data_IF_783084012260
#
_entry.id   IF_783084012260
#
_cell.length_a   1.000
_cell.length_b   1.000
_cell.length_c   1.000
_cell.angle_alpha   90.00
_cell.angle_beta   90.00
_cell.angle_gamma   90.00
#
_symmetry.space_group_name_H-M   'P 1'
#
loop_
_entity.id
_entity.type
_entity.pdbx_description
1 polymer ?
#
# COMPACT_ATOMS: atom_id res chain seq x y z
N UNK A 1 -11.07 -21.08 29.50
CA UNK A 1 -12.22 -19.97 29.56
C UNK A 1 -13.28 -20.28 29.00
N UNK A 2 -14.44 -20.44 29.05
CA UNK A 2 -15.97 -20.55 28.57
C UNK A 2 -15.25 -20.79 27.21
N UNK A 3 -15.91 -21.38 25.93
CA UNK A 3 -15.55 -21.26 24.44
C UNK A 3 -16.98 -20.11 24.56
N UNK A 4 -16.78 -19.08 23.67
CA UNK A 4 -17.62 -17.50 23.60
C UNK A 4 -18.43 -18.33 22.23
N UNK A 5 -19.61 -18.32 22.33
CA UNK A 5 -20.37 -18.77 21.03
C UNK A 5 -21.92 -17.74 20.89
N UNK A 6 -21.49 -17.31 19.42
CA UNK A 6 -22.72 -16.72 18.99
C UNK A 6 -23.80 -17.45 18.50
N UNK A 7 -25.37 -16.77 18.88
CA UNK A 7 -26.15 -17.65 18.02
C UNK A 7 -27.09 -17.05 16.95
N UNK A 8 -27.01 -17.67 16.11
CA UNK A 8 -27.80 -17.29 14.96
C UNK A 8 -29.54 -18.30 14.79
N UNK A 9 -30.44 -17.30 14.95
CA UNK A 9 -31.49 -18.02 14.49
C UNK A 9 -32.02 -17.88 12.74
N UNK A 10 -32.32 -18.56 12.14
CA UNK A 10 -32.62 -18.94 10.98
C UNK A 10 -33.27 -20.19 10.53
N UNK A 11 -34.22 -19.61 10.08
CA UNK A 11 -35.58 -20.64 9.13
C UNK A 11 -36.30 -21.88 10.65
N UNK A 12 -36.18 -21.20 11.64
CA UNK A 12 -36.96 -21.73 13.13
C UNK A 12 -35.66 -22.49 13.59
N UNK A 13 -34.95 -22.58 13.27
CA UNK A 13 -33.33 -23.06 14.02
C UNK A 13 -32.60 -22.35 14.74
N UNK A 14 -31.95 -22.79 15.69
CA UNK A 14 -30.97 -22.18 16.73
C UNK A 14 -29.47 -22.52 16.03
N UNK A 15 -28.66 -22.04 15.66
CA UNK A 15 -27.23 -22.22 15.65
C UNK A 15 -26.41 -21.65 16.52
N UNK A 16 -25.52 -22.17 16.90
CA UNK A 16 -24.29 -21.78 18.07
C UNK A 16 -23.13 -21.91 16.98
N UNK A 17 -21.84 -20.72 16.62
CA UNK A 17 -21.30 -20.55 16.25
C UNK A 17 -19.89 -20.04 17.15
N UNK A 18 -18.59 -20.50 17.20
CA UNK A 18 -17.50 -20.22 17.97
C UNK A 18 -17.55 -18.40 17.76
N UNK A 19 -17.31 -18.05 18.89
CA UNK A 19 -16.48 -16.57 18.89
C UNK A 19 -15.09 -16.69 18.67
N UNK A 20 -14.03 -16.33 17.85
CA UNK A 20 -12.74 -16.08 17.88
C UNK A 20 -12.14 -14.77 18.42
N UNK A 21 -11.51 -14.64 19.53
CA UNK A 21 -10.91 -13.92 19.99
C UNK A 21 -9.15 -13.28 19.47
N UNK A 22 -9.20 -12.09 19.06
CA UNK A 22 -7.66 -12.10 18.88
C UNK A 22 -6.88 -11.36 19.86
N UNK A 23 -5.66 -11.40 19.46
CA UNK A 23 -4.74 -10.56 20.65
C UNK A 23 -5.16 -9.40 21.22
N UNK A 24 -5.76 -8.80 20.32
CA UNK A 24 -6.55 -7.47 20.44
C UNK A 24 -7.54 -7.11 19.42
N UNK A 25 -8.22 -5.96 20.07
CA UNK A 25 -9.11 -5.88 18.56
C UNK A 25 -10.70 -6.48 19.04
N UNK A 26 -11.69 -6.26 18.09
CA UNK A 26 -12.90 -7.12 18.22
C UNK A 26 -12.76 -8.69 18.09
N UNK A 27 -13.98 -9.07 18.63
CA UNK A 27 -14.32 -10.49 18.43
C UNK A 27 -15.11 -10.62 17.32
N UNK A 28 -14.41 -12.36 16.53
CA UNK A 28 -15.07 -12.55 15.08
C UNK A 28 -15.84 -14.06 15.22
N UNK A 29 -17.29 -13.95 14.40
CA UNK A 29 -17.94 -15.02 15.04
C UNK A 29 -17.71 -15.94 13.82
N UNK A 30 -16.75 -17.50 14.10
CA UNK A 30 -16.71 -18.16 12.73
C UNK A 30 -18.21 -18.68 12.27
N UNK A 31 -18.09 -18.41 10.80
CA UNK A 31 -19.23 -18.75 9.89
C UNK A 31 -19.09 -19.77 9.41
N UNK A 32 -17.98 -20.58 9.19
CA UNK A 32 -17.36 -21.16 8.08
C UNK A 32 -18.15 -22.49 8.18
N UNK A 33 -18.96 -22.75 9.32
CA UNK A 33 -20.12 -24.03 8.82
C UNK A 33 -21.64 -23.87 8.48
N UNK A 34 -21.77 -22.26 8.53
CA UNK A 34 -23.24 -21.73 7.76
C UNK A 34 -23.35 -22.21 7.37
N UNK A 35 -22.84 -22.42 5.96
CA UNK A 35 -23.78 -22.74 4.85
C UNK A 35 -24.28 -24.13 4.57
N UNK A 36 -22.93 -24.95 5.34
CA UNK A 36 -23.55 -26.79 5.51
C UNK A 36 -24.73 -26.94 6.74
N UNK A 37 -24.69 -26.04 7.12
CA UNK A 37 -26.07 -26.64 8.47
C UNK A 37 -27.27 -25.62 7.93
N UNK A 38 -27.23 -24.41 7.03
CA UNK A 38 -28.25 -23.69 6.67
C UNK A 38 -29.13 -23.49 5.20
N UNK A 39 -28.09 -23.30 4.55
CA UNK A 39 -27.97 -23.92 2.88
C UNK A 39 -27.95 -22.17 2.65
N UNK A 40 -27.51 -21.35 3.68
CA UNK A 40 -27.26 -19.82 3.51
C UNK A 40 -26.02 -19.29 4.17
N UNK A 41 -25.50 -18.16 3.26
CA UNK A 41 -24.39 -17.37 3.06
C UNK A 41 -24.53 -16.22 3.37
N UNK A 42 -23.64 -15.40 4.08
CA UNK A 42 -23.56 -13.85 3.89
C UNK A 42 -23.56 -13.12 3.77
N UNK A 43 -23.68 -11.92 2.95
CA UNK A 43 -23.89 -11.02 2.39
C UNK A 43 -22.95 -9.67 2.72
N UNK A 44 -21.94 -9.63 2.45
CA UNK A 44 -21.06 -8.24 2.80
C UNK A 44 -20.09 -8.27 1.71
N UNK A 45 -21.09 -7.01 0.91
CA UNK A 45 -20.03 -6.43 -0.39
C UNK A 45 -19.32 -5.40 0.16
N UNK A 46 -17.84 -5.84 0.32
CA UNK A 46 -16.20 -5.34 0.57
C UNK A 46 -15.94 -5.52 1.76
N UNK A 47 -16.43 -6.60 2.27
CA UNK A 47 -15.78 -7.20 3.38
C UNK A 47 -15.74 -6.35 4.99
N UNK A 48 -16.86 -5.44 5.14
CA UNK A 48 -16.98 -4.52 5.91
C UNK A 48 -17.04 -5.02 7.37
N UNK A 49 -17.67 -6.24 7.51
CA UNK A 49 -17.61 -7.07 8.84
C UNK A 49 -17.39 -8.10 8.58
N UNK A 50 -16.36 -8.54 8.03
CA UNK A 50 -15.82 -10.26 7.37
C UNK A 50 -14.62 -9.85 7.64
N UNK A 51 -13.92 -10.89 8.79
CA UNK A 51 -12.35 -11.20 8.95
C UNK A 51 -12.31 -12.32 7.68
N UNK A 52 -11.32 -12.34 6.72
CA UNK A 52 -10.71 -13.45 5.86
C UNK A 52 -9.78 -14.28 5.90
N UNK A 53 -9.01 -13.89 7.26
CA UNK A 53 -7.89 -14.33 7.92
C UNK A 53 -7.62 -13.64 9.50
N UNK A 54 -6.13 -15.15 9.79
CA UNK A 54 -6.04 -14.64 10.95
C UNK A 54 -4.32 -13.66 10.21
N UNK A 55 -3.62 -12.83 10.98
CA UNK A 55 -2.24 -12.14 10.47
C UNK A 55 -2.32 -11.37 12.39
N UNK A 56 -0.65 -12.22 12.13
CA UNK A 56 -0.19 -11.20 13.05
C UNK A 56 0.81 -10.26 12.77
N UNK A 57 0.66 -9.21 11.37
CA UNK A 57 1.52 -8.64 11.17
C UNK A 57 1.29 -7.40 11.69
N UNK A 58 -0.34 -6.36 11.53
CA UNK A 58 -0.71 -5.53 11.49
C UNK A 58 -1.93 -5.26 12.07
N UNK A 59 -1.99 -4.12 12.93
CA UNK A 59 -2.98 -3.83 13.60
C UNK A 59 -4.35 -2.23 13.40
N UNK A 60 -4.54 -2.18 13.13
CA UNK A 60 -5.59 -1.43 13.23
C UNK A 60 -7.15 -0.48 14.04
N UNK A 61 -6.93 0.33 14.43
CA UNK A 61 -7.86 0.59 15.57
C UNK A 61 -8.53 1.86 14.63
N UNK A 62 -9.58 2.03 13.97
CA UNK A 62 -9.94 3.25 13.58
C UNK A 62 -10.33 4.51 14.37
N UNK A 63 -11.01 3.82 15.60
CA UNK A 63 -11.94 5.04 16.50
C UNK A 63 -10.35 5.73 17.12
N UNK A 64 -9.57 4.54 17.35
CA UNK A 64 -8.45 5.27 18.88
C UNK A 64 -7.56 5.52 17.97
N UNK A 65 -7.32 5.49 16.38
CA UNK A 65 -6.28 5.88 15.45
C UNK A 65 -4.96 5.29 15.48
N UNK A 66 -5.38 3.83 15.74
CA UNK A 66 -3.86 3.14 16.66
C UNK A 66 -3.27 2.32 15.54
N UNK A 67 -1.85 2.40 14.41
CA UNK A 67 -1.81 1.32 13.49
C UNK A 67 -0.21 1.17 14.38
N UNK A 68 0.01 -0.53 14.41
CA UNK A 68 0.57 -1.26 15.00
C UNK A 68 0.82 -2.26 14.14
N UNK A 69 2.67 -2.35 13.67
CA UNK A 69 3.63 -3.65 12.77
C UNK A 69 4.04 -4.33 13.95
N UNK A 70 3.68 -5.70 14.56
CA UNK A 70 4.16 -6.37 14.75
C UNK A 70 4.02 -5.98 16.33
N UNK A 71 3.04 -5.34 17.01
CA UNK A 71 2.81 -4.45 17.83
C UNK A 71 3.49 -3.41 18.11
N UNK A 72 4.32 -2.74 17.39
CA UNK A 72 5.16 -1.33 17.65
C UNK A 72 4.05 -0.86 16.69
N UNK A 73 4.21 0.78 17.65
CA UNK A 73 3.47 1.76 17.26
C UNK A 73 4.18 2.05 15.77
N UNK A 74 3.53 2.81 14.93
CA UNK A 74 4.08 2.93 13.25
C UNK A 74 5.16 4.60 13.67
N UNK A 75 4.19 5.26 14.42
CA UNK A 75 4.98 6.82 14.62
C UNK A 75 6.10 6.31 15.60
N UNK A 76 6.87 5.25 16.78
CA UNK A 76 7.95 4.90 16.71
C UNK A 76 8.49 5.25 15.43
N UNK A 77 8.28 3.31 15.07
CA UNK A 77 9.06 2.78 13.98
C UNK A 77 9.98 4.23 13.05
N UNK A 78 8.91 5.03 12.58
CA UNK A 78 9.22 6.19 11.31
C UNK A 78 9.97 6.99 12.47
N UNK A 79 10.18 7.05 13.49
CA UNK A 79 10.63 8.22 14.57
C UNK A 79 12.46 7.63 14.64
N UNK A 80 12.11 5.88 14.74
CA UNK A 80 13.46 5.57 15.74
C UNK A 80 14.03 4.60 14.73
N UNK A 81 13.49 4.22 13.82
CA UNK A 81 14.01 2.83 12.58
C UNK A 81 13.75 3.21 11.24
N UNK A 82 15.35 2.51 10.56
CA UNK A 82 15.03 2.60 8.85
C UNK A 82 14.16 1.85 8.52
N UNK A 83 13.73 2.35 6.82
CA UNK A 83 12.89 1.21 6.35
C UNK A 83 13.23 -0.54 6.05
N UNK A 84 14.65 -0.66 6.27
CA UNK A 84 14.78 -1.83 6.17
C UNK A 84 14.88 -2.32 7.42
N UNK A 85 15.00 -1.83 8.65
CA UNK A 85 14.73 -2.47 10.36
C UNK A 85 12.71 -3.25 9.92
N UNK A 86 12.24 -2.16 9.82
CA UNK A 86 10.73 -2.32 9.14
C UNK A 86 10.76 -3.70 8.26
N UNK A 87 11.64 -3.36 7.49
CA UNK A 87 11.20 -4.58 6.23
C UNK A 87 11.58 -6.19 6.66
N UNK A 88 12.34 -5.69 7.84
CA UNK A 88 13.12 -7.05 8.44
C UNK A 88 11.91 -7.59 9.25
N UNK A 89 11.63 -6.72 10.08
CA UNK A 89 10.65 -6.92 11.33
C UNK A 89 9.15 -7.69 10.98
N UNK A 90 8.54 -7.21 9.56
CA UNK A 90 7.60 -7.19 9.37
C UNK A 90 7.64 -8.95 8.24
N UNK A 91 8.78 -9.54 7.96
CA UNK A 91 9.11 -10.22 7.54
C UNK A 91 9.14 -11.68 8.99
N UNK A 92 9.91 -11.36 9.74
CA UNK A 92 10.85 -12.17 10.76
C UNK A 92 10.26 -12.01 12.30
N UNK A 93 9.37 -11.08 12.40
CA UNK A 93 8.25 -11.07 13.50
C UNK A 93 9.26 -10.13 14.31
N UNK A 94 10.44 -9.66 14.96
CA UNK A 94 10.79 -9.10 15.78
C UNK A 94 11.63 -7.92 14.94
N UNK A 95 12.23 -6.89 15.54
CA UNK A 95 13.43 -5.81 15.13
C UNK A 95 14.74 -6.84 14.96
N UNK A 96 15.16 -6.48 14.01
CA UNK A 96 16.47 -6.94 14.06
C UNK A 96 17.60 -6.39 15.16
N UNK A 97 18.59 -7.57 15.57
CA UNK A 97 19.71 -7.17 16.34
C UNK A 97 20.28 -6.51 15.04
N UNK A 98 22.29 -5.36 15.29
CA UNK A 98 23.19 -5.34 14.53
C UNK A 98 23.64 -6.05 13.07
N UNK A 99 24.04 -7.15 13.90
CA UNK A 99 23.91 -8.69 12.50
C UNK A 99 23.19 -8.82 12.08
N UNK A 100 21.82 -9.16 12.36
CA UNK A 100 20.87 -9.55 11.44
C UNK A 100 20.39 -8.75 10.30
N UNK A 101 20.28 -7.20 10.98
CA UNK A 101 20.53 -6.06 9.95
C UNK A 101 21.55 -5.53 8.22
N UNK A 102 22.71 -6.21 9.30
CA UNK A 102 23.89 -5.96 8.31
C UNK A 102 23.50 -7.66 7.72
N UNK A 103 23.60 -8.46 7.75
CA UNK A 103 22.87 -9.87 6.79
C UNK A 103 22.05 -9.41 5.60
N UNK A 104 21.33 -8.86 6.74
CA UNK A 104 19.86 -8.72 5.87
C UNK A 104 20.16 -7.59 4.39
N UNK A 105 20.76 -6.45 5.39
CA UNK A 105 21.21 -5.13 3.86
C UNK A 105 21.94 -5.42 3.01
N UNK A 106 23.21 -6.69 3.56
CA UNK A 106 23.97 -7.37 2.55
C UNK A 106 23.07 -7.90 1.74
N UNK A 107 22.28 -8.70 2.49
CA UNK A 107 21.44 -9.36 0.80
C UNK A 107 20.70 -8.79 0.13
N UNK A 108 20.01 -7.88 0.68
CA UNK A 108 19.20 -7.11 -0.24
C UNK A 108 19.79 -6.07 -1.52
N UNK A 109 21.08 -5.29 -0.82
CA UNK A 109 21.88 -4.77 -1.16
C UNK A 109 22.25 -5.59 -3.02
N UNK A 110 22.49 -6.91 -2.51
CA UNK A 110 23.36 -7.73 -4.01
C UNK A 110 21.92 -8.25 -4.78
N UNK A 111 20.85 -8.33 -4.57
CA UNK A 111 19.60 -8.33 -5.36
C UNK A 111 18.88 -7.80 -6.29
N UNK A 112 19.24 -6.17 -5.98
CA UNK A 112 18.68 -4.84 -6.43
C UNK A 112 19.05 -5.37 -8.22
N UNK A 113 20.17 -5.39 -8.63
CA UNK A 113 19.86 -5.58 -10.45
C UNK A 113 18.87 -6.39 -10.77
N UNK A 114 18.28 -5.69 -11.91
CA UNK A 114 17.34 -6.37 -12.93
C UNK A 114 18.53 -7.13 -13.93
N UNK A 115 17.67 -8.22 -14.28
CA UNK A 115 18.38 -9.21 -15.34
C UNK A 115 18.35 -8.36 -16.71
N UNK A 116 19.45 -7.86 -17.79
CA UNK A 116 19.80 -6.95 -18.45
C UNK A 116 18.47 -7.10 -19.54
N UNK A 117 17.81 -8.28 -20.01
CA UNK A 117 17.22 -8.45 -20.97
C UNK A 117 15.46 -7.10 -20.72
N UNK A 118 15.54 -7.19 -19.10
CA UNK A 118 14.26 -6.78 -18.83
C UNK A 118 14.09 -4.99 -19.21
N UNK A 119 15.40 -4.30 -19.53
CA UNK A 119 15.92 -2.85 -20.13
C UNK A 119 15.05 -3.05 -21.55
N UNK A 120 15.27 -4.21 -22.36
CA UNK A 120 14.45 -4.83 -23.80
C UNK A 120 13.10 -4.33 -23.23
N UNK A 121 12.38 -5.22 -22.56
CA UNK A 121 11.41 -5.14 -22.35
C UNK A 121 10.54 -3.64 -21.86
N UNK A 122 11.31 -3.01 -21.02
CA UNK A 122 10.49 -1.60 -20.81
C UNK A 122 10.35 -0.80 -22.24
N UNK A 123 11.15 -1.48 -23.11
CA UNK A 123 11.11 -0.60 -24.36
C UNK A 123 9.92 -1.19 -25.10
N UNK A 124 9.60 -1.77 -24.61
CA UNK A 124 8.12 -2.69 -25.63
C UNK A 124 7.27 -1.53 -24.91
N UNK A 125 7.49 -0.67 -23.78
CA UNK A 125 5.90 -0.07 -23.38
C UNK A 125 6.08 1.08 -24.02
N UNK A 126 5.14 2.06 -24.22
CA UNK A 126 5.17 3.35 -25.30
C UNK A 126 5.78 4.39 -24.03
N UNK A 127 6.18 5.96 -24.12
CA UNK A 127 6.88 6.43 -23.67
C UNK A 127 6.21 7.41 -22.45
N UNK A 128 5.06 7.46 -22.86
CA UNK A 128 3.69 7.94 -21.96
C UNK A 128 2.86 7.34 -21.06
N UNK A 129 3.20 5.65 -21.02
CA UNK A 129 2.73 4.60 -20.44
C UNK A 129 2.97 5.13 -18.61
N UNK A 130 2.02 4.58 -18.26
CA UNK A 130 1.84 5.41 -16.46
C UNK A 130 3.32 4.22 -15.83
N UNK A 131 3.50 4.80 -14.91
CA UNK A 131 4.95 3.84 -14.22
C UNK A 131 3.78 3.26 -13.59
N UNK A 132 2.60 2.83 -13.11
CA UNK A 132 2.04 1.41 -12.39
C UNK A 132 1.98 0.68 -13.52
N UNK A 133 1.60 1.26 -14.99
CA UNK A 133 1.08 -0.04 -15.69
C UNK A 133 2.47 -0.87 -16.12
N UNK A 134 3.73 0.01 -16.35
CA UNK A 134 5.01 -0.85 -16.52
C UNK A 134 5.36 -1.30 -15.13
N UNK A 135 5.38 -0.93 -13.87
CA UNK A 135 5.63 -1.94 -12.95
C UNK A 135 4.81 -3.06 -12.65
N UNK A 136 3.72 -2.73 -12.94
CA UNK A 136 2.60 -4.04 -12.98
C UNK A 136 3.19 -5.39 -13.88
N UNK A 137 3.55 -5.15 -15.35
CA UNK A 137 4.32 -5.89 -16.08
C UNK A 137 5.33 -6.12 -16.07
N UNK A 138 6.06 -5.89 -15.50
CA UNK A 138 7.75 -6.28 -15.10
C UNK A 138 7.46 -7.03 -14.13
N UNK A 139 6.98 -6.48 -12.49
CA UNK A 139 6.69 -7.14 -11.82
C UNK A 139 6.49 -8.82 -11.83
N UNK A 140 5.32 -8.81 -12.82
CA UNK A 140 4.67 -9.84 -13.50
C UNK A 140 5.50 -10.87 -14.42
N UNK A 141 6.24 -9.99 -14.91
CA UNK A 141 7.47 -10.92 -15.56
C UNK A 141 8.60 -11.46 -14.64
N UNK A 142 9.04 -11.10 -13.50
CA UNK A 142 9.75 -11.96 -12.99
C UNK A 142 9.97 -13.18 -13.25
N UNK A 143 8.82 -13.91 -12.72
CA UNK A 143 8.21 -15.25 -12.99
C UNK A 143 9.03 -15.51 -13.71
N UNK A 144 8.97 -15.55 -15.40
CA UNK A 144 10.11 -15.52 -16.07
C UNK A 144 11.40 -15.68 -16.22
N UNK A 145 11.81 -14.61 -15.11
CA UNK A 145 13.17 -14.41 -15.24
C UNK A 145 14.16 -15.18 -13.65
N UNK A 146 13.25 -15.26 -13.04
CA UNK A 146 13.77 -15.90 -11.83
C UNK A 146 12.93 -17.37 -11.52
N UNK A 147 13.02 -17.73 -12.84
CA UNK A 147 12.03 -19.39 -12.39
C UNK A 147 12.71 -20.32 -11.38
N UNK A 148 14.26 -19.81 -11.07
CA UNK A 148 14.53 -20.76 -9.98
C UNK A 148 14.07 -20.94 -9.01
N UNK A 149 13.06 -19.74 -8.40
CA UNK A 149 12.86 -19.86 -6.94
C UNK A 149 11.09 -19.33 -6.86
N UNK A 150 10.58 -20.12 -7.82
CA UNK A 150 9.02 -20.32 -7.79
C UNK A 150 8.34 -21.24 -7.10
N UNK A 151 8.78 -21.90 -6.72
CA UNK A 151 8.24 -23.12 -6.11
C UNK A 151 7.91 -23.00 -5.05
N UNK A 152 6.62 -22.27 -4.48
CA UNK A 152 6.23 -21.96 -2.92
C UNK A 152 6.10 -23.27 -2.17
N UNK A 153 6.57 -24.25 -2.61
CA UNK A 153 6.34 -25.72 -0.98
C UNK A 153 7.62 -25.26 -0.76
N UNK A 154 8.55 -24.87 -1.06
CA UNK A 154 10.00 -24.84 -0.66
C UNK A 154 9.98 -23.28 0.60
N UNK A 155 10.05 -23.47 1.45
CA UNK A 155 10.71 -22.30 2.66
C UNK A 155 11.90 -21.10 1.80
N UNK A 156 13.17 -21.96 1.20
CA UNK A 156 14.24 -21.45 0.67
C UNK A 156 13.85 -20.65 -0.59
N UNK A 157 13.52 -21.43 -1.76
CA UNK A 157 12.31 -20.38 -2.53
C UNK A 157 11.41 -19.30 -2.17
N UNK A 158 10.66 -19.45 -1.31
CA UNK A 158 10.17 -18.14 -0.64
C UNK A 158 10.87 -17.10 0.07
N UNK A 159 11.84 -17.42 0.74
CA UNK A 159 12.57 -16.59 1.41
C UNK A 159 13.56 -15.58 -0.41
N UNK A 160 14.36 -16.53 -0.66
CA UNK A 160 14.87 -15.68 -1.54
C UNK A 160 13.89 -15.01 -2.55
N UNK A 161 12.82 -15.21 -3.24
CA UNK A 161 11.81 -14.55 -3.61
C UNK A 161 11.42 -13.73 -3.04
N UNK A 162 11.37 -13.37 -2.20
CA UNK A 162 10.73 -12.52 -1.22
C UNK A 162 12.19 -11.10 -1.09
N UNK A 163 13.18 -11.90 -0.78
CA UNK A 163 14.01 -11.15 -0.80
C UNK A 163 14.36 -10.18 -2.34
N UNK A 164 13.95 -11.22 -3.32
CA UNK A 164 14.02 -10.60 -4.64
C UNK A 164 13.21 -9.68 -5.52
N UNK A 165 12.19 -9.55 -4.77
CA UNK A 165 10.80 -8.75 -4.88
C UNK A 165 11.00 -6.89 -3.88
N UNK A 166 11.60 -7.55 -2.66
CA UNK A 166 12.07 -6.48 -2.14
C UNK A 166 13.11 -5.34 -2.71
N UNK A 167 14.23 -6.38 -2.21
CA UNK A 167 15.58 -5.77 -3.82
C UNK A 167 15.20 -4.93 -4.79
N UNK A 168 14.36 -5.28 -5.60
CA UNK A 168 14.26 -4.89 -6.88
C UNK A 168 13.46 -4.17 -7.33
N UNK A 169 12.79 -4.30 -6.22
CA UNK A 169 11.25 -2.82 -6.59
C UNK A 169 11.66 -1.23 -6.75
N UNK A 170 12.76 -0.80 -5.72
CA UNK A 170 13.66 0.26 -6.30
C UNK A 170 13.81 0.50 -7.51
N UNK A 171 14.57 -0.60 -8.23
CA UNK A 171 15.03 -0.11 -9.51
C UNK A 171 14.35 -0.20 -10.75
N UNK A 172 13.20 -1.01 -10.26
CA UNK A 172 12.11 -1.38 -11.80
C UNK A 172 11.47 0.18 -11.38
N UNK A 173 11.18 0.69 -10.24
CA UNK A 173 10.45 2.11 -10.18
C UNK A 173 10.71 3.36 -10.65
N UNK A 174 12.85 3.25 -10.64
CA UNK A 174 13.91 4.32 -10.73
C UNK A 174 13.70 3.87 -12.74
N UNK A 175 13.58 2.99 -12.90
CA UNK A 175 13.55 3.03 -14.72
C UNK A 175 12.74 3.37 -15.05
N UNK A 176 11.47 2.79 -14.51
CA UNK A 176 9.99 3.58 -14.60
C UNK A 176 9.86 4.73 -15.31
N UNK A 177 9.96 5.50 -14.26
CA UNK A 177 10.54 6.90 -14.03
C UNK A 177 11.60 7.40 -15.63
N UNK A 178 13.20 6.70 -15.61
CA UNK A 178 14.02 7.18 -16.48
C UNK A 178 13.44 7.03 -17.47
N UNK A 179 12.83 5.64 -17.88
CA UNK A 179 12.12 5.16 -19.44
C UNK A 179 10.88 6.44 -19.60
N UNK A 180 10.03 6.78 -18.84
CA UNK A 180 9.28 7.98 -18.85
C UNK A 180 10.00 9.37 -19.50
N UNK A 181 11.24 9.46 -18.97
CA UNK A 181 11.60 10.99 -19.31
C UNK A 181 12.74 10.40 -20.35
N UNK A 182 12.98 9.91 -20.85
CA UNK A 182 13.72 9.37 -21.80
C UNK A 182 15.26 9.48 -21.35
N UNK A 183 15.69 9.39 -20.21
CA UNK A 183 17.05 9.43 -19.65
C UNK A 183 17.29 7.84 -19.47
N UNK A 184 18.56 7.32 -19.47
CA UNK A 184 19.35 6.26 -19.49
C UNK A 184 18.86 5.91 -17.62
N UNK A 185 19.06 4.43 -18.13
CA UNK A 185 18.87 4.13 -16.73
C UNK A 185 19.91 4.17 -16.31
N UNK A 186 20.41 4.14 -14.22
CA UNK A 186 21.24 3.84 -13.71
C UNK A 186 21.32 2.31 -13.00
N UNK A 187 22.54 1.96 -13.11
CA UNK A 187 22.43 0.57 -12.34
C UNK A 187 22.61 1.14 -10.54
N UNK A 188 22.44 -0.13 -9.81
CA UNK A 188 22.46 0.37 -8.21
C UNK A 188 23.45 0.50 -8.24
N UNK A 189 23.75 1.22 -6.57
CA UNK A 189 24.96 1.46 -6.05
C UNK A 189 24.95 0.74 -4.85
N UNK A 190 25.60 -0.33 -4.68
CA UNK A 190 25.76 -1.33 -3.23
C UNK A 190 26.64 -0.32 -2.03
N UNK A 191 27.01 1.01 -2.69
CA UNK A 191 27.52 1.49 -1.08
C UNK A 191 26.88 2.52 -0.31
N UNK A 192 25.16 2.67 -1.30
CA UNK A 192 24.25 3.43 -0.56
C UNK A 192 23.16 2.77 -0.26
N UNK A 193 22.20 3.79 0.84
CA UNK A 193 21.08 2.70 1.43
C UNK A 193 20.41 2.26 0.66
N UNK A 194 19.26 1.30 0.73
CA UNK A 194 18.01 0.91 -0.17
C UNK A 194 17.19 2.22 -0.25
N UNK A 195 17.21 3.08 0.27
CA UNK A 195 16.02 4.57 0.05
C UNK A 195 17.38 5.31 -0.96
N UNK A 196 18.57 5.91 -0.42
CA UNK A 196 19.56 6.69 -1.19
C UNK A 196 19.72 5.87 -2.86
N UNK A 197 20.21 4.26 -2.61
CA UNK A 197 20.23 4.27 -3.72
C UNK A 197 18.89 4.11 -4.70
N UNK A 198 17.69 4.34 -4.38
CA UNK A 198 16.25 4.39 -5.12
C UNK A 198 16.64 5.65 -5.50
N UNK A 199 16.70 6.88 -4.88
CA UNK A 199 16.80 8.53 -5.52
C UNK A 199 18.16 8.46 -6.28
N UNK A 200 19.59 7.77 -6.04
CA UNK A 200 20.28 7.99 -7.16
C UNK A 200 19.82 7.12 -8.56
N UNK A 201 19.45 6.52 -8.37
CA UNK A 201 18.65 5.68 -9.72
C UNK A 201 17.58 6.73 -10.22
N UNK A 202 16.59 7.33 -9.70
CA UNK A 202 15.73 7.92 -9.86
C UNK A 202 16.63 9.36 -10.56
N UNK A 203 17.12 10.00 -9.82
CA UNK A 203 17.37 11.58 -9.92
C UNK A 203 18.62 11.85 -10.94
N UNK A 204 19.52 10.65 -9.93
CA UNK A 204 21.19 10.99 -11.37
C UNK A 204 21.17 10.90 -12.52
N UNK A 205 22.33 11.14 -12.69
CA UNK A 205 22.62 10.99 -14.38
C UNK A 205 23.98 10.32 -14.44
N UNK A 206 24.50 10.03 -15.28
CA UNK A 206 26.04 9.52 -15.68
C UNK A 206 26.84 10.32 -15.85
N UNK A 207 26.35 11.26 -16.26
CA UNK A 207 27.49 12.78 -16.42
C UNK A 207 28.38 12.98 -15.69
N UNK A 208 27.60 12.66 -14.21
CA UNK A 208 27.79 13.41 -13.08
C UNK A 208 27.56 12.91 -11.76
N UNK A 209 28.48 12.83 -10.92
CA UNK A 209 27.89 12.30 -9.28
C UNK A 209 26.72 13.20 -8.64
N UNK A 210 25.42 11.87 -8.15
CA UNK A 210 24.76 12.87 -7.55
C UNK A 210 24.81 12.66 -6.22
N UNK A 211 24.57 13.52 -5.43
CA UNK A 211 24.37 14.24 -4.27
C UNK A 211 23.63 14.15 -3.17
N UNK A 212 23.25 12.85 -2.94
CA UNK A 212 22.41 12.53 -1.73
C UNK A 212 22.35 13.46 -0.77
N UNK A 213 20.74 14.54 -0.84
CA UNK A 213 20.76 15.29 0.12
C UNK A 213 19.87 14.72 1.59
N UNK A 214 20.56 14.57 2.69
CA UNK A 214 20.54 13.70 3.69
C UNK A 214 18.50 13.91 3.99
N UNK A 215 18.05 14.68 4.12
CA UNK A 215 17.44 15.36 4.76
C UNK A 215 16.22 14.75 3.63
N UNK A 216 16.28 14.82 2.49
CA UNK A 216 15.29 13.56 1.43
C UNK A 216 15.53 12.11 1.70
N UNK A 217 16.67 12.15 2.02
CA UNK A 217 16.77 9.99 2.10
C UNK A 217 15.83 10.02 3.31
N UNK A 218 16.16 10.76 4.42
CA UNK A 218 15.01 10.20 5.73
C UNK A 218 13.79 10.73 5.58
N UNK A 219 13.34 11.58 4.61
CA UNK A 219 12.13 11.86 4.40
C UNK A 219 10.90 10.44 3.84
N UNK A 220 12.15 10.01 2.44
CA UNK A 220 11.55 8.87 1.77
C UNK A 220 11.72 8.04 2.50
N UNK A 221 12.27 7.71 3.40
CA UNK A 221 12.55 6.51 4.32
C UNK A 221 11.36 6.09 5.04
N UNK A 222 10.73 7.30 5.83
CA UNK A 222 9.86 7.73 6.85
C UNK A 222 8.34 6.97 5.78
N UNK A 223 8.72 7.86 4.95
CA UNK A 223 7.47 7.52 3.50
C UNK A 223 7.59 6.17 3.46
N UNK A 224 8.61 5.58 3.46
CA UNK A 224 8.35 4.29 3.20
C UNK A 224 8.26 3.32 4.13
N UNK A 225 8.58 3.45 5.05
CA UNK A 225 8.02 2.60 6.55
C UNK A 225 6.20 3.19 6.93
N UNK A 226 6.02 4.44 6.50
CA UNK A 226 4.45 4.29 7.05
C UNK A 226 3.51 3.84 5.44
N UNK A 227 3.99 3.63 4.67
CA UNK A 227 3.52 3.01 3.41
C UNK A 227 3.25 1.26 3.40
N UNK A 228 4.79 0.62 4.42
CA UNK A 228 5.11 -0.58 4.75
C UNK A 228 4.03 -1.73 4.44
N UNK A 229 2.85 -1.42 5.08
CA UNK A 229 1.84 -2.21 5.18
C UNK A 229 0.49 -1.64 6.08
N UNK A 230 -0.93 -2.17 5.88
CA UNK A 230 -1.97 -1.39 5.94
C UNK A 230 -2.89 -2.54 6.41
N UNK A 231 -3.11 -3.55 6.90
CA UNK A 231 -3.70 -4.43 7.26
C UNK A 231 -4.61 -5.22 5.69
N UNK A 232 -5.80 -6.25 5.79
CA UNK A 232 -6.63 -6.29 4.94
C UNK A 232 -6.75 -4.92 3.46
N UNK A 233 -6.22 -4.50 3.57
CA UNK A 233 -6.32 -3.22 2.39
C UNK A 233 -7.14 -4.27 0.75
N UNK A 234 -7.72 -3.70 -0.14
CA UNK A 234 -7.75 -3.84 -1.38
C UNK A 234 -6.93 -4.83 -2.22
N UNK A 235 -5.34 -4.18 -2.28
CA UNK A 235 -4.46 -4.57 -2.81
C UNK A 235 -3.68 -6.09 -1.93
N UNK A 236 -3.97 -5.96 -0.55
CA UNK A 236 -3.14 -6.91 0.23
C UNK A 236 -4.26 -8.05 -0.07
N UNK A 237 -5.61 -7.80 -0.10
CA UNK A 237 -6.40 -8.80 -0.37
C UNK A 237 -6.40 -9.55 -1.51
N UNK A 238 -5.93 -9.07 -2.42
CA UNK A 238 -5.73 -9.79 -3.73
C UNK A 238 -4.89 -9.93 -4.08
N UNK A 239 -3.57 -9.65 -3.16
CA UNK A 239 -2.40 -10.29 -3.29
C UNK A 239 -2.48 -12.13 -2.17
N UNK A 240 -3.27 -11.71 -1.13
CA UNK A 240 -3.28 -13.06 -0.44
C UNK A 240 -4.52 -13.71 -1.13
N UNK A 241 -5.39 -13.46 -1.95
CA UNK A 241 -6.75 -13.99 -3.23
C UNK A 241 -5.96 -14.91 -3.87
N UNK A 242 -5.13 -14.30 -4.92
CA UNK A 242 -3.95 -14.71 -5.85
C UNK A 242 -3.08 -15.63 -5.26
N UNK A 243 -2.50 -15.35 -4.36
CA UNK A 243 -1.52 -16.11 -4.01
C UNK A 243 -2.68 -17.96 -3.03
N UNK A 244 -3.93 -18.04 -2.46
CA UNK A 244 -4.51 -18.55 -2.62
C UNK A 244 -4.59 -19.62 -3.05
N UNK A 245 -4.49 -19.44 -4.68
CA UNK A 245 -4.39 -20.76 -5.87
C UNK A 245 -3.21 -21.16 -5.89
N UNK A 246 -2.41 -21.45 -4.97
CA UNK A 246 -0.71 -21.45 -5.27
C UNK A 246 -0.16 -20.88 -6.31
N UNK A 247 -0.57 -19.70 -6.74
CA UNK A 247 0.53 -18.48 -7.82
C UNK A 247 1.91 -18.01 -6.75
N UNK A 248 2.84 -18.18 -7.75
CA UNK A 248 4.14 -17.57 -7.64
C UNK A 248 4.05 -16.00 -6.70
N UNK A 249 5.13 -15.47 -6.01
CA UNK A 249 5.24 -14.25 -5.24
C UNK A 249 4.80 -13.09 -6.62
N UNK A 250 6.28 -13.67 -7.66
CA UNK A 250 5.74 -12.26 -8.43
C UNK A 250 4.48 -12.08 -8.69
N UNK A 251 4.09 -13.14 -9.67
CA UNK A 251 2.37 -12.93 -10.13
C UNK A 251 1.47 -12.48 -9.12
N UNK A 252 1.78 -12.73 -7.91
CA UNK A 252 0.75 -12.15 -6.64
C UNK A 252 0.81 -10.97 -6.40
N UNK A 253 2.07 -10.43 -6.52
CA UNK A 253 2.53 -8.95 -6.21
C UNK A 253 2.23 -8.13 -7.32
N UNK A 254 2.23 -8.61 -8.66
CA UNK A 254 1.58 -7.83 -9.91
C UNK A 254 0.13 -7.54 -9.90
N UNK A 255 -0.42 -8.63 -9.36
CA UNK A 255 -1.74 -8.37 -8.72
C UNK A 255 -2.30 -7.57 -7.53
N UNK A 256 -1.63 -7.03 -7.06
CA UNK A 256 -1.19 -5.88 -5.71
C UNK A 256 -0.95 -4.64 -6.46
N UNK A 257 -0.01 -4.70 -7.25
CA UNK A 257 0.03 -3.71 -7.89
C UNK A 257 -1.11 -2.95 -9.17
N UNK A 258 -1.54 -3.89 -9.91
CA UNK A 258 -2.57 -3.55 -10.49
C UNK A 258 -3.79 -3.39 -9.38
N UNK A 259 -4.56 -3.82 -8.36
CA UNK A 259 -5.51 -3.34 -7.27
C UNK A 259 -4.95 -2.13 -7.18
N UNK A 260 -3.56 -1.53 -5.94
CA UNK A 260 -3.16 -0.29 -6.05
C UNK A 260 -3.44 0.67 -6.53
N UNK A 261 -3.49 0.63 -8.24
CA UNK A 261 -3.52 1.57 -9.19
C UNK A 261 -5.06 2.04 -8.99
N UNK A 262 -5.82 1.39 -8.78
CA UNK A 262 -7.15 1.82 -8.95
C UNK A 262 -7.34 3.13 -8.07
N UNK A 263 -7.90 4.09 -8.94
CA UNK A 263 -8.71 5.28 -8.41
C UNK A 263 -9.26 5.21 -6.50
N UNK A 264 -10.07 4.54 -6.57
CA UNK A 264 -10.58 3.96 -5.46
C UNK A 264 -8.96 3.82 -3.94
N UNK A 265 -8.21 3.47 -4.64
CA UNK A 265 -7.33 3.09 -3.63
C UNK A 265 -5.91 3.53 -3.17
N UNK A 266 -4.88 3.65 -4.75
CA UNK A 266 -3.65 4.02 -4.56
C UNK A 266 -3.61 5.84 -4.95
N UNK A 267 -4.75 6.15 -5.53
CA UNK A 267 -4.98 7.62 -6.07
C UNK A 267 -4.92 8.82 -5.06
N UNK A 268 -5.34 8.16 -3.33
CA UNK A 268 -5.36 9.79 -2.91
C UNK A 268 -3.72 10.75 -2.66
N UNK A 269 -3.04 10.39 -3.14
CA UNK A 269 -1.96 11.15 -2.90
C UNK A 269 -1.50 11.78 -3.78
N UNK A 270 -1.85 11.49 -5.57
CA UNK A 270 -2.30 12.30 -6.43
C UNK A 270 -3.17 12.94 -6.62
N UNK A 271 -4.41 13.02 -5.93
CA UNK A 271 -5.44 13.42 -6.06
C UNK A 271 -5.53 14.64 -4.95
N UNK A 272 -4.93 14.71 -4.04
CA UNK A 272 -4.49 15.51 -2.92
C UNK A 272 -3.92 16.47 -3.46
N UNK A 273 -2.41 16.62 -4.34
CA UNK A 273 -1.93 17.12 -4.55
C UNK A 273 -2.52 18.34 -6.02
N UNK A 274 -2.68 17.57 -7.00
CA UNK A 274 -3.84 17.85 -8.12
C UNK A 274 -4.84 18.69 -7.28
N UNK A 275 -5.98 18.79 -6.04
CA UNK A 275 -6.96 19.63 -5.81
C UNK A 275 -5.96 20.46 -5.36
N UNK A 276 -4.64 20.52 -4.34
CA UNK A 276 -4.03 21.89 -3.81
C UNK A 276 -3.37 22.62 -5.16
N UNK A 277 -3.19 22.16 -6.32
CA UNK A 277 -2.66 22.89 -7.66
C UNK A 277 -4.32 23.70 -8.06
N UNK A 278 -5.53 22.80 -7.93
CA UNK A 278 -6.63 23.74 -8.58
C UNK A 278 -6.69 24.45 -7.50
N UNK A 279 -6.63 24.71 -6.12
CA UNK A 279 -6.80 26.01 -4.95
C UNK A 279 -5.81 27.00 -5.28
N UNK A 280 -4.37 26.67 -5.39
CA UNK A 280 -4.01 27.42 -6.50
C UNK A 280 -3.17 28.14 -5.37
N UNK A 281 -4.13 29.26 -4.84
CA UNK A 281 -3.26 30.27 -3.85
C UNK A 281 -4.17 29.89 -2.74
N UNK A 282 -3.69 30.84 -1.37
CA UNK A 282 -4.23 30.55 -0.02
C UNK A 282 -5.57 31.71 0.09
N UNK A 283 -5.74 32.65 -0.98
CA UNK A 283 -7.10 33.61 -1.00
C UNK A 283 -8.11 32.90 -1.67
N UNK A 284 -7.80 31.82 -2.51
CA UNK A 284 -8.80 31.32 -2.80
C UNK A 284 -9.43 29.90 -1.59
N UNK A 285 -8.27 29.72 -0.87
CA UNK A 285 -9.47 28.27 0.29
C UNK A 285 -10.50 28.67 0.55
N UNK A 286 -10.76 29.51 0.87
CA UNK A 286 -12.09 29.95 1.39
C UNK A 286 -13.56 29.47 0.62
N UNK A 287 -13.05 29.42 -1.02
CA UNK A 287 -14.02 29.60 -1.78
C UNK A 287 -13.92 27.58 -2.06
N UNK A 288 -13.07 27.34 -1.89
CA UNK A 288 -13.09 25.23 -2.32
C UNK A 288 -13.32 25.00 -0.50
N UNK A 289 -13.18 25.57 0.37
CA UNK A 289 -14.18 25.13 1.68
C UNK A 289 -15.51 24.99 1.85
N UNK A 290 -16.21 26.54 1.34
CA UNK A 290 -17.99 26.87 1.06
C UNK A 290 -17.87 25.32 0.18
N UNK A 291 -17.26 25.25 -1.11
CA UNK A 291 -17.56 23.31 -2.19
C UNK A 291 -17.44 22.77 -1.25
N UNK A 292 -16.59 22.19 -0.84
CA UNK A 292 -16.39 20.90 0.46
C UNK A 292 -17.69 20.83 1.23
N UNK A 293 -18.01 21.84 1.46
CA UNK A 293 -19.47 21.90 2.67
C UNK A 293 -20.61 21.23 1.89
N UNK A 294 -20.58 21.90 0.80
CA UNK A 294 -22.07 21.76 -0.27
C UNK A 294 -22.14 20.32 -0.86
N UNK A 295 -23.45 19.84 -0.09
CA UNK A 295 -23.32 18.08 -0.74
C UNK A 295 -23.69 17.99 -2.18
N UNK A 296 -23.93 18.85 -2.40
CA UNK A 296 -24.38 19.31 -4.01
C UNK A 296 -23.44 19.31 -5.40
N UNK A 297 -21.67 20.25 -4.42
CA UNK A 297 -20.75 20.17 -5.08
C UNK A 297 -20.17 18.46 -5.85
N UNK A 298 -19.78 18.60 -6.45
CA UNK A 298 -18.38 16.95 -6.72
C UNK A 298 -17.59 17.76 -6.04
N UNK A 299 -17.14 18.95 -5.51
CA UNK A 299 -15.38 18.87 -5.35
C UNK A 299 -15.53 18.77 -3.72
N UNK A 300 -14.61 18.00 -3.30
CA UNK A 300 -14.13 17.01 -1.93
C UNK A 300 -12.65 17.15 -1.60
N UNK A 301 -12.50 17.69 -0.53
CA UNK A 301 -10.83 17.55 0.29
C UNK A 301 -10.41 16.20 -0.06
N UNK A 302 -9.78 16.33 -1.13
CA UNK A 302 -8.86 15.40 -1.26
C UNK A 302 -7.26 15.11 -0.15
N UNK A 303 -7.57 14.09 0.42
CA UNK A 303 -6.03 14.06 1.55
C UNK A 303 -7.03 14.29 3.01
N UNK A 304 -8.02 14.78 2.95
CA UNK A 304 -8.73 14.89 4.35
C UNK A 304 -9.55 13.84 4.87
N UNK A 305 -9.75 13.24 6.02
CA UNK A 305 -10.55 12.66 6.52
C UNK A 305 -9.89 10.85 5.91
N UNK A 306 -10.80 9.79 6.58
CA UNK A 306 -9.94 8.40 6.33
C UNK A 306 -11.07 7.11 6.42
N UNK A 307 -10.99 6.17 5.21
CA UNK A 307 -11.73 5.11 6.03
C UNK A 307 -12.09 4.43 7.12
N UNK A 308 -10.83 3.75 6.80
CA UNK A 308 -10.29 3.38 8.52
C UNK A 308 -10.47 4.43 9.98
N UNK A 309 -9.58 5.23 10.15
CA UNK A 309 -9.22 6.43 11.15
C UNK A 309 -10.66 6.91 11.40
N UNK A 310 -11.27 6.89 12.30
CA UNK A 310 -12.53 7.51 12.03
C UNK A 310 -12.21 8.97 12.85
N UNK A 311 -10.76 9.07 13.93
CA UNK A 311 -10.16 10.21 14.59
C UNK A 311 -8.89 10.68 13.53
N UNK A 312 -7.69 10.49 14.40
CA UNK A 312 -6.67 11.39 14.03
C UNK A 312 -5.72 9.99 12.55
N UNK A 313 -5.41 9.97 12.09
CA UNK A 313 -4.53 9.08 10.85
C UNK A 313 -3.02 9.33 12.22
N UNK A 314 -2.64 8.33 12.58
CA UNK A 314 -1.57 8.30 13.47
C UNK A 314 -0.04 8.17 12.23
N UNK A 315 -0.07 8.58 11.39
CA UNK A 315 0.97 8.35 10.43
C UNK A 315 1.38 10.52 9.97
N UNK A 316 -0.19 11.02 9.92
CA UNK A 316 0.11 12.21 9.55
C UNK A 316 0.42 13.30 10.52
N UNK A 317 0.95 13.03 11.60
CA UNK A 317 1.34 13.77 12.78
C UNK A 317 3.27 13.46 12.66
N UNK A 318 3.48 12.52 11.68
CA UNK A 318 4.59 11.81 11.29
C UNK A 318 5.39 13.08 10.34
N UNK A 319 4.39 12.88 9.23
CA UNK A 319 4.54 13.55 7.86
C UNK A 319 4.57 15.17 8.23
N UNK A 320 3.63 15.28 9.12
CA UNK A 320 3.17 17.09 8.69
C UNK A 320 4.85 17.66 9.33
N UNK A 321 5.43 16.81 10.57
CA UNK A 321 7.09 17.17 10.80
C UNK A 321 8.24 17.32 9.87
N UNK A 322 7.97 16.19 9.32
CA UNK A 322 8.37 15.58 7.99
C UNK A 322 8.67 16.55 6.74
N UNK A 323 7.38 17.24 6.58
CA UNK A 323 7.01 18.45 5.23
C UNK A 323 7.90 19.26 6.02
N UNK A 324 7.94 19.77 7.31
CA UNK A 324 8.62 21.36 7.65
C UNK A 324 10.34 20.55 7.29
N UNK A 325 10.67 19.87 8.14
CA UNK A 325 12.20 19.28 8.21
C UNK A 325 12.50 19.49 6.12
N UNK A 326 11.76 18.86 5.19
CA UNK A 326 12.28 19.21 3.71
C UNK A 326 11.73 20.07 3.38
N UNK A 327 11.22 21.12 3.96
CA UNK A 327 11.27 22.74 3.18
C UNK A 327 12.18 23.37 3.85
N UNK A 328 12.47 23.37 5.13
CA UNK A 328 13.73 23.72 5.10
C UNK A 328 14.89 23.39 4.82
N UNK A 329 14.86 22.21 4.76
CA UNK A 329 16.47 21.96 4.31
C UNK A 329 16.27 22.01 2.46
N UNK A 330 15.38 21.82 1.37
CA UNK A 330 15.47 22.38 0.55
C UNK A 330 15.11 24.09 0.06
N UNK A 331 14.57 24.67 1.23
CA UNK A 331 14.25 26.01 0.80
C UNK A 331 13.38 26.48 -0.09
N UNK A 332 12.39 25.39 -0.39
CA UNK A 332 11.09 25.49 -0.80
C UNK A 332 10.50 26.64 -1.19
N UNK A 333 9.95 27.27 -2.18
CA UNK A 333 9.23 28.54 -2.00
C UNK A 333 8.35 28.81 -2.92
N UNK A 334 7.34 27.57 -2.91
CA UNK A 334 6.25 27.12 -4.10
C UNK A 334 4.90 27.39 -3.37
N UNK A 335 4.29 28.24 -3.98
CA UNK A 335 2.96 28.51 -3.51
C UNK A 335 1.92 27.83 -3.11
N UNK A 336 2.37 26.32 -3.35
CA UNK A 336 1.47 25.37 -3.67
C UNK A 336 1.44 24.73 -2.59
N UNK A 337 3.26 24.96 -1.92
CA UNK A 337 2.84 24.39 -0.32
C UNK A 337 2.66 25.19 0.49
N UNK A 338 2.80 26.42 0.59
CA UNK A 338 2.08 27.78 1.14
C UNK A 338 0.88 27.54 1.43
N UNK A 339 -0.43 27.33 0.44
CA UNK A 339 -1.94 26.95 -0.26
C UNK A 339 -1.98 25.91 1.02
N UNK A 340 -1.11 24.89 0.92
CA UNK A 340 -1.04 23.32 1.83
C UNK A 340 -1.26 23.88 3.29
N UNK A 341 -0.05 24.46 3.85
CA UNK A 341 -0.21 24.79 5.59
C UNK A 341 -1.32 25.35 5.48
N UNK A 342 -1.61 26.50 4.73
CA UNK A 342 -2.38 27.46 4.76
C UNK A 342 -4.45 26.77 5.07
N UNK A 343 -4.60 25.54 3.91
CA UNK A 343 -5.79 24.67 4.17
C UNK A 343 -5.56 24.15 5.33
N UNK A 344 -4.70 23.68 5.60
CA UNK A 344 -4.27 22.66 6.95
C UNK A 344 -4.82 23.57 8.07
N UNK A 345 -4.21 24.67 8.23
CA UNK A 345 -4.69 25.76 9.13
C UNK A 345 -6.38 25.65 9.26
N UNK A 346 -6.87 26.02 8.05
CA UNK A 346 -8.00 27.02 8.03
C UNK A 346 -9.05 25.32 8.66
N UNK A 347 -8.57 23.86 8.33
CA UNK A 347 -9.50 22.92 8.25
C UNK A 347 -9.74 22.45 9.51
N UNK A 348 -7.98 22.91 10.48
CA UNK A 348 -8.31 22.04 11.96
C UNK A 348 -8.66 23.18 12.70
N UNK A 349 -9.17 24.58 12.04
CA UNK A 349 -10.04 25.39 13.05
C UNK A 349 -11.59 25.73 12.59
N UNK A 350 -11.70 25.01 11.27
CA UNK A 350 -12.90 24.92 11.20
C UNK A 350 -13.82 24.19 11.84
N UNK A 351 -15.36 24.22 11.97
CA UNK A 351 -16.31 23.50 12.81
C UNK A 351 -16.38 22.65 12.71
N UNK A 352 -16.97 22.94 11.16
CA UNK A 352 -17.16 21.73 10.37
C UNK A 352 -16.39 20.43 10.07
N UNK A 353 -15.13 20.38 9.88
CA UNK A 353 -14.09 19.34 9.80
C UNK A 353 -13.81 19.06 10.90
N UNK A 354 -14.31 19.54 12.06
CA UNK A 354 -13.76 19.40 13.21
C UNK A 354 -15.16 18.28 13.99
N UNK A 355 -16.33 18.87 13.84
CA UNK A 355 -17.17 17.81 13.74
C UNK A 355 -17.53 16.97 13.35
N UNK A 356 -16.75 16.53 11.65
CA UNK A 356 -16.75 15.53 10.96
C UNK A 356 -15.76 14.73 10.77
N UNK A 357 -14.94 14.93 11.80
CA UNK A 357 -13.15 14.82 11.91
C UNK A 357 -12.75 14.61 10.72
N UNK A 358 -11.98 15.42 9.60
CA UNK A 358 -11.94 15.72 8.47
C UNK A 358 -10.87 16.10 8.79
N UNK A 359 -9.60 15.08 9.23
CA UNK A 359 -8.75 15.33 9.62
C UNK A 359 -7.31 15.42 7.94
N UNK A 360 -6.22 16.74 7.75
CA UNK A 360 -5.52 15.74 7.02
C UNK A 360 -4.82 14.17 7.19
N UNK A 361 -4.56 13.44 6.18
CA UNK A 361 -4.39 12.08 6.45
C UNK A 361 -2.86 12.24 5.70
N UNK A 362 -2.17 10.69 5.60
CA UNK A 362 -1.18 10.58 5.21
C UNK A 362 -0.85 11.11 3.95
N UNK A 363 -1.55 10.47 2.87
CA UNK A 363 -1.84 11.35 1.61
C UNK A 363 -1.67 12.51 1.38
N UNK A 364 -1.87 13.48 2.26
CA UNK A 364 -2.16 14.55 1.95
C UNK A 364 -0.35 15.48 2.17
N UNK A 365 0.04 15.06 3.34
CA UNK A 365 1.60 15.60 3.53
C UNK A 365 2.16 14.56 2.72
N UNK A 366 2.50 12.88 2.76
CA UNK A 366 3.28 12.68 1.87
C UNK A 366 3.31 13.05 0.01
N UNK A 367 2.06 13.37 -0.77
CA UNK A 367 1.95 14.15 -1.46
C UNK A 367 2.73 15.79 -2.05
N UNK A 368 2.97 16.46 -1.12
CA UNK A 368 3.34 17.85 -0.50
C UNK A 368 5.02 17.54 -0.69
N UNK A 369 5.55 16.48 0.23
CA UNK A 369 7.15 15.86 0.19
C UNK A 369 7.40 15.45 -1.53
N UNK A 370 6.42 14.31 -1.96
CA UNK A 370 7.16 14.11 -3.02
C UNK A 370 7.53 14.94 -4.11
N UNK A 371 6.22 16.08 -4.18
CA UNK A 371 6.49 17.34 -5.16
C UNK A 371 7.72 17.94 -4.76
N UNK A 372 8.10 18.64 -3.68
CA UNK A 372 8.77 19.10 -3.18
C UNK A 372 10.28 18.62 -3.52
N UNK A 373 10.38 17.06 -3.64
CA UNK A 373 11.80 16.51 -3.63
C UNK A 373 11.75 16.13 -5.21
N UNK A 374 11.21 16.73 -6.22
CA UNK A 374 10.57 16.69 -7.60
C UNK A 374 10.19 15.32 -8.36
N UNK A 375 9.35 14.41 -7.66
CA UNK A 375 9.30 13.27 -8.83
C UNK A 375 7.26 13.95 -8.67
N UNK A 376 7.26 13.55 -10.23
CA UNK A 376 5.72 14.03 -11.19
C UNK A 376 4.60 13.03 -10.38
N UNK A 377 3.38 13.54 -10.42
CA UNK A 377 2.10 13.06 -9.54
C UNK A 377 1.96 11.55 -9.98
N UNK A 378 2.41 11.68 -11.69
CA UNK A 378 2.30 9.88 -11.57
C UNK A 378 3.42 8.46 -11.57
N UNK A 379 3.92 9.10 -10.41
CA UNK A 379 5.01 8.58 -9.64
C UNK A 379 4.46 8.21 -8.28
N UNK A 380 3.54 8.81 -7.84
CA UNK A 380 3.04 8.43 -6.43
C UNK A 380 2.50 7.39 -6.02
N UNK A 381 1.64 6.75 -6.96
CA UNK A 381 0.89 5.15 -6.74
C UNK A 381 1.98 4.42 -6.47
N UNK A 382 2.86 5.09 -7.36
CA UNK A 382 4.45 3.77 -8.11
C UNK A 382 5.36 3.90 -6.81
N UNK A 383 5.55 4.83 -6.28
CA UNK A 383 6.40 4.63 -4.76
C UNK A 383 5.30 4.39 -3.82
N UNK A 384 4.55 4.59 -3.48
CA UNK A 384 3.50 3.55 -3.03
C UNK A 384 3.76 2.51 -2.79
N UNK A 385 3.76 1.58 -4.22
CA UNK A 385 3.66 0.06 -4.53
C UNK A 385 5.36 -0.70 -4.00
N UNK A 386 6.03 0.33 -4.48
CA UNK A 386 7.35 0.12 -3.41
C UNK A 386 7.35 -0.18 -2.46
N UNK A 387 6.86 1.39 -1.26
CA UNK A 387 7.32 0.69 0.16
C UNK A 387 6.28 -0.23 0.52
N UNK A 388 4.67 -0.27 0.19
CA UNK A 388 4.10 -1.88 0.34
C UNK A 388 4.54 -3.03 -0.09
N UNK A 389 5.60 -3.32 -1.19
CA UNK A 389 6.08 -4.41 -1.38
C UNK A 389 5.97 -5.63 -0.39
N UNK A 390 6.76 -4.47 0.87
CA UNK A 390 7.31 -5.48 1.86
C UNK A 390 6.44 -6.14 2.66
N UNK A 391 5.02 -5.24 2.69
CA UNK A 391 3.57 -5.78 3.46
C UNK A 391 2.87 -6.74 2.92
N UNK A 392 3.01 -6.16 1.13
CA UNK A 392 2.46 -7.70 0.12
C UNK A 392 3.07 -8.81 0.63
N UNK A 393 4.56 -9.14 0.49
CA UNK A 393 5.13 -9.92 0.78
C UNK A 393 5.31 -10.98 2.06
N UNK A 394 5.16 -10.11 3.01
CA UNK A 394 5.19 -10.43 4.80
C UNK A 394 3.47 -11.51 4.32
N UNK A 395 2.74 -10.30 4.29
CA UNK A 395 1.12 -11.07 4.01
C UNK A 395 1.28 -12.24 3.06
N UNK A 396 1.50 -12.09 2.26
CA UNK A 396 1.77 -13.61 0.91
C UNK A 396 2.52 -15.13 1.80
N UNK A 397 3.78 -14.62 2.79
CA UNK A 397 4.31 -15.58 3.22
C UNK A 397 3.60 -16.24 4.60
N UNK A 398 3.23 -15.16 5.26
CA UNK A 398 1.97 -15.95 6.42
C UNK A 398 0.68 -16.59 6.17
N UNK A 399 0.49 -16.14 4.47
CA UNK A 399 -0.83 -17.09 4.29
C UNK A 399 -0.08 -18.18 3.61
N UNK A 400 1.12 -18.57 2.80
CA UNK A 400 1.34 -19.60 2.23
C UNK A 400 2.09 -20.51 3.71
N UNK A 401 2.41 -20.15 4.31
CA UNK A 401 2.66 -20.71 5.25
C UNK A 401 1.77 -21.25 6.76
N UNK A 402 0.74 -20.62 6.15
CA UNK A 402 -0.41 -21.27 7.30
C UNK A 402 -1.20 -22.58 7.02
N UNK A 403 -1.18 -23.77 7.44
CA UNK A 403 -1.59 -24.84 6.79
C UNK A 403 -2.90 -25.19 7.06
N UNK A 404 -3.73 -23.92 7.69
CA UNK A 404 -5.24 -23.85 7.74
C UNK A 404 -5.66 -23.15 6.08
N UNK A 405 -4.37 -22.53 5.30
CA UNK A 405 -4.83 -22.52 3.92
C UNK A 405 -5.98 -22.85 2.59
N UNK A 406 -6.99 -22.01 2.58
CA UNK A 406 -7.80 -22.86 1.33
C UNK A 406 -7.66 -21.94 0.83
N UNK A 407 -8.02 -22.20 -1.16
CA UNK A 407 -8.02 -21.16 -2.14
C UNK A 407 -9.86 -20.44 -1.38
N UNK A 408 -9.62 -19.05 -2.15
CA UNK A 408 -10.19 -18.11 -1.54
C UNK A 408 -11.60 -18.32 -3.28
N UNK A 409 -12.66 -18.50 -2.67
CA UNK A 409 -13.86 -18.74 -3.37
C UNK A 409 -15.43 -17.96 -2.80
N UNK A 410 -15.39 -17.17 -3.44
CA UNK A 410 -16.55 -16.21 -2.47
C UNK A 410 -17.44 -16.69 -3.29
N UNK A 411 -19.01 -16.20 -2.83
CA UNK A 411 -20.32 -16.85 -2.91
C UNK A 411 -20.59 -15.43 -3.50
N UNK A 412 -21.73 -15.57 -4.58
CA UNK A 412 -22.69 -14.80 -5.03
C UNK A 412 -24.15 -14.85 -4.69
N UNK A 413 -24.89 -13.80 -4.98
CA UNK A 413 -26.69 -13.63 -4.87
C UNK A 413 -26.85 -13.88 -6.34
N UNK A 414 -26.92 -14.82 -6.89
CA UNK A 414 -27.77 -15.01 -8.44
C UNK A 414 -29.00 -13.96 -8.35
N UNK A 415 -28.91 -12.86 -9.04
CA UNK A 415 -30.21 -12.01 -9.53
C UNK A 415 -30.70 -11.88 -10.99
N UNK A 416 -30.18 -13.01 -12.05
CA UNK A 416 -30.01 -13.44 -13.20
C UNK A 416 -31.35 -13.59 -13.39
N UNK A 417 -31.62 -14.07 -14.70
CA UNK A 417 -32.79 -15.32 -15.34
C UNK A 417 -32.76 -16.66 -14.08
N UNK A 418 -33.81 -17.26 -14.55
CA UNK A 418 -33.85 -18.89 -14.19
C UNK A 418 -33.74 -19.86 -15.02
N UNK A 419 -33.28 -20.90 -15.55
CA UNK A 419 -33.03 -21.64 -16.50
C UNK A 419 -33.52 -21.52 -17.37
N UNK A 420 -32.71 -21.49 -18.86
CA UNK A 420 -33.81 -21.16 -19.91
C UNK A 420 -33.13 -21.95 -21.00
N UNK A 421 -33.97 -22.68 -22.52
CA UNK A 421 -33.70 -23.14 -23.10
C UNK A 421 -32.95 -22.36 -24.37
N UNK A 422 -32.06 -23.13 -24.80
CA UNK A 422 -31.44 -22.55 -25.71
C UNK A 422 -31.86 -22.25 -26.48
N UNK A 423 -31.96 -20.68 -28.04
CA UNK A 423 -32.92 -20.49 -28.66
C UNK A 423 -31.82 -20.30 -30.08
N UNK A 424 -32.43 -21.35 -31.05
CA UNK A 424 -31.36 -20.93 -32.34
C UNK A 424 -31.45 -19.38 -32.70
N UNK A 425 -30.32 -19.09 -33.78
CA UNK A 425 -30.37 -18.06 -33.75
C UNK A 425 -31.54 -17.65 -34.92
N UNK A 426 -31.49 -18.30 -35.81
CA UNK A 426 -32.85 -17.97 -36.66
C UNK A 426 -34.42 -18.16 -36.02
N UNK A 427 -34.43 -18.11 -35.00
CA UNK A 427 -35.42 -18.27 -33.87
C UNK A 427 -35.51 -17.40 -32.98
N UNK A 428 -34.98 -16.33 -32.81
CA UNK A 428 -34.27 -15.17 -31.74
C UNK A 428 -35.72 -14.06 -32.15
#
# INVERSE_FOLDING_TARGET
MADKQAKLELGGKTLEFPVLEGSVGPDVVDIRKLYGATGAFTFDPGYKSTASCESALTYIDGEEGVLLHRGYPIGQLAEHSSFMEVAYLLLNGELPNQAELDDFDYTITRHTMLHEQLATFYRGFRRDAHPMAIMCGVVGALSAFYHDSTDISDPEHRKISSHRLIAKMPTIAAMAYKYSTGQPFLYPDNSLSYTGNFLRMTFGVPAEQYELHPAVEKAMDRIFILHADHEQNASTSTVRLAGSSGANPFACIAAGIACLWGPAHGGATEAALNMLQEIGTPDRIPHYIERAKDKNDPFRLMGFGHRVYKNYDPRAAVMQKTVREVFDALQVKDPVFETALRLEELALSDDYFKEKKLFPNVDFYSGIILSAIGFPTTMFTALFALARTVGWVAQWNEMISDPGQVIGRQRQLYTGPTERDYVPMGKR
#
